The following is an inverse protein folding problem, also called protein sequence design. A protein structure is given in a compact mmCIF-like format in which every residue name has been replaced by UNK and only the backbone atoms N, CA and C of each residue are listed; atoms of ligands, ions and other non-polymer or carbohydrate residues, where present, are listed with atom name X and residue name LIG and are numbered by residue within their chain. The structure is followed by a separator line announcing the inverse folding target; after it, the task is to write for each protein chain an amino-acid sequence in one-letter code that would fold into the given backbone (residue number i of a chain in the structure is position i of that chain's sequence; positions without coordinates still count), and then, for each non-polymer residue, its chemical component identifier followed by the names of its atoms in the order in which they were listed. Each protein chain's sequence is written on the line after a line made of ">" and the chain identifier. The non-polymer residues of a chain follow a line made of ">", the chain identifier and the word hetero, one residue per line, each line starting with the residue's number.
data_IF_643484662846
#
_entry.id   IF_643484662846
#
_cell.length_a   1.000
_cell.length_b   1.000
_cell.length_c   1.000
_cell.angle_alpha   90.00
_cell.angle_beta   90.00
_cell.angle_gamma   90.00
#
_symmetry.space_group_name_H-M   'P 1'
#
loop_
_entity.id
_entity.type
_entity.pdbx_description
1 polymer ?
#
# COMPACT_ATOMS: atom_id res chain seq x y z
N UNK A 1 -11.98 -15.26 -1.51
CA UNK A 1 -11.37 -14.28 -2.57
C UNK A 1 -10.49 -13.38 -1.94
N UNK A 2 -9.08 -13.53 -2.10
CA UNK A 2 -7.91 -12.94 -1.53
C UNK A 2 -8.16 -11.41 -2.19
N UNK A 3 -7.81 -10.40 -1.96
CA UNK A 3 -7.13 -8.92 -2.39
C UNK A 3 -6.17 -9.06 -2.66
N UNK A 4 -4.89 -8.93 -3.38
CA UNK A 4 -3.56 -8.76 -3.30
C UNK A 4 -3.02 -6.99 -3.29
N UNK A 5 -2.24 -6.81 -2.89
CA UNK A 5 -1.48 -5.03 -3.43
C UNK A 5 -0.28 -5.36 -4.15
N UNK A 6 -0.56 -4.85 -5.36
CA UNK A 6 0.67 -4.22 -6.55
C UNK A 6 1.06 -3.37 -6.27
N UNK A 7 2.28 -3.45 -6.39
CA UNK A 7 2.67 -2.17 -5.83
C UNK A 7 4.03 -1.56 -7.16
N UNK A 8 4.06 -0.71 -7.82
CA UNK A 8 4.62 -0.42 -8.91
C UNK A 8 5.45 1.02 -9.01
N UNK A 9 6.72 1.45 -9.48
CA UNK A 9 6.78 2.87 -10.14
C UNK A 9 6.10 3.28 -11.10
N UNK A 10 5.94 4.32 -10.84
CA UNK A 10 4.90 5.52 -11.81
C UNK A 10 5.56 6.64 -12.24
N UNK A 11 5.82 6.68 -13.16
CA UNK A 11 6.08 7.37 -14.48
C UNK A 11 5.41 8.67 -14.26
N UNK A 12 3.68 8.27 -14.41
CA UNK A 12 3.31 9.80 -14.56
C UNK A 12 2.33 9.66 -13.57
N UNK A 13 1.39 10.74 -13.22
CA UNK A 13 0.28 10.84 -12.41
C UNK A 13 -0.89 11.07 -13.26
N UNK A 14 -2.14 10.63 -12.85
CA UNK A 14 -3.36 10.77 -13.85
C UNK A 14 -4.20 11.90 -12.96
N UNK A 15 -5.05 12.27 -13.64
CA UNK A 15 -6.02 13.30 -12.85
C UNK A 15 -6.77 12.89 -11.54
N UNK A 16 -7.47 11.72 -11.61
CA UNK A 16 -8.08 11.02 -10.82
C UNK A 16 -7.48 10.07 -9.86
N UNK A 17 -5.90 9.79 -9.64
CA UNK A 17 -5.29 9.42 -9.04
C UNK A 17 -4.85 10.27 -7.52
N UNK A 18 -4.99 9.60 -6.52
CA UNK A 18 -4.80 10.33 -5.35
C UNK A 18 -2.70 10.00 -5.13
N UNK A 19 -2.39 11.19 -4.46
CA UNK A 19 -1.29 11.45 -4.08
C UNK A 19 -0.76 11.76 -2.73
N UNK A 20 -0.40 10.91 -1.79
CA UNK A 20 0.13 11.08 -0.82
C UNK A 20 1.67 11.18 -0.54
N UNK A 21 1.56 12.30 -0.14
CA UNK A 21 3.33 12.29 0.30
C UNK A 21 3.43 12.49 1.76
N UNK A 22 4.73 12.01 2.55
CA UNK A 22 5.10 12.06 3.05
C UNK A 22 6.99 12.27 4.02
N UNK A 23 6.75 13.39 4.02
CA UNK A 23 8.71 13.76 4.01
C UNK A 23 9.38 13.73 2.30
N UNK A 24 10.14 12.51 2.54
CA UNK A 24 10.48 12.65 0.76
C UNK A 24 9.80 10.99 0.33
N UNK A 25 8.52 10.53 0.96
CA UNK A 25 8.12 9.16 0.28
C UNK A 25 6.85 10.14 -0.57
N UNK A 26 6.39 9.49 -1.52
CA UNK A 26 5.43 9.59 -2.34
C UNK A 26 4.68 8.49 -3.16
N UNK A 27 3.53 8.61 -2.93
CA UNK A 27 2.79 7.28 -2.72
C UNK A 27 1.38 7.52 -3.68
N UNK A 28 1.32 7.15 -4.94
CA UNK A 28 0.56 7.43 -6.01
C UNK A 28 -0.86 6.24 -5.71
N UNK A 29 -2.39 6.62 -5.57
CA UNK A 29 -3.06 5.40 -5.76
C UNK A 29 -4.00 5.50 -6.51
N UNK A 30 -4.20 4.67 -7.56
CA UNK A 30 -5.04 4.13 -8.48
C UNK A 30 -7.25 4.45 -7.75
N UNK A 31 -7.63 5.55 -8.77
CA UNK A 31 -8.93 5.77 -8.21
C UNK A 31 -9.73 4.29 -7.74
N UNK A 32 -9.63 3.21 -7.98
CA UNK A 32 -10.43 2.26 -8.07
C UNK A 32 -9.36 1.27 -6.55
N UNK A 33 -8.42 1.30 -6.01
CA UNK A 33 -7.80 0.97 -4.81
C UNK A 33 -8.07 2.12 -3.84
N UNK A 34 -8.62 3.44 -3.95
CA UNK A 34 -9.19 4.55 -2.61
C UNK A 34 -9.54 3.99 -2.29
N UNK A 35 -11.02 3.29 -1.82
CA UNK A 35 -11.89 3.10 -1.51
C UNK A 35 -11.25 1.29 -0.65
N UNK A 36 -10.54 0.76 -1.22
CA UNK A 36 -10.02 -0.51 0.05
C UNK A 36 -9.24 0.05 0.53
N UNK A 37 -7.98 1.13 0.28
CA UNK A 37 -6.78 1.88 0.78
C UNK A 37 -7.29 2.67 2.63
N UNK A 38 -8.44 3.24 2.02
CA UNK A 38 -8.84 4.14 3.34
C UNK A 38 -8.81 3.78 4.43
N UNK A 39 -7.79 4.39 5.43
CA UNK A 39 -7.66 4.29 6.49
C UNK A 39 -6.15 3.41 6.84
N UNK A 40 -6.05 2.65 5.97
CA UNK A 40 -4.70 1.85 5.56
C UNK A 40 -3.58 2.27 6.21
N UNK A 41 -2.70 1.76 6.77
CA UNK A 41 -1.47 2.77 7.33
C UNK A 41 0.23 1.73 6.54
N UNK A 42 0.58 2.59 5.71
CA UNK A 42 1.04 1.86 4.67
C UNK A 42 2.64 2.04 5.67
N UNK A 43 3.45 1.26 5.95
CA UNK A 43 4.86 1.69 6.78
C UNK A 43 6.36 0.91 5.89
N UNK A 44 7.22 0.99 6.14
CA UNK A 44 8.43 0.51 5.58
C UNK A 44 9.83 -0.02 6.73
N UNK A 45 9.41 -1.67 6.79
CA UNK A 45 10.32 -1.99 7.68
C UNK A 45 11.58 -2.73 7.37
N UNK A 46 12.67 -2.20 8.27
CA UNK A 46 13.58 -2.80 7.58
C UNK A 46 15.00 -3.56 9.10
N UNK A 47 14.18 -4.72 8.63
CA UNK A 47 14.50 -5.69 9.52
C UNK A 47 15.98 -6.35 9.29
N UNK A 48 16.69 -7.52 10.25
CA UNK A 48 17.47 -8.10 10.18
C UNK A 48 17.48 -9.22 8.52
N UNK A 49 16.75 -9.64 8.42
CA UNK A 49 16.75 -10.76 7.29
C UNK A 49 15.52 -10.63 6.71
N UNK A 50 14.80 -9.44 6.47
CA UNK A 50 13.61 -8.85 5.38
C UNK A 50 13.90 -7.30 5.60
N UNK A 51 13.46 -6.80 4.47
CA UNK A 51 13.05 -5.25 4.41
C UNK A 51 11.91 -5.11 3.27
N UNK A 52 10.48 -4.65 3.93
CA UNK A 52 9.50 -4.55 2.66
C UNK A 52 8.46 -3.97 2.98
N UNK A 53 7.88 -3.74 2.67
CA UNK A 53 6.34 -2.76 2.73
C UNK A 53 5.32 -3.67 3.85
N UNK A 54 5.20 -2.49 4.87
CA UNK A 54 3.74 -3.43 5.52
C UNK A 54 2.71 -2.77 5.62
N UNK A 55 1.65 -3.31 5.09
CA UNK A 55 -0.10 -2.68 4.63
C UNK A 55 -0.30 -3.24 6.15
N UNK A 56 -1.14 -2.51 6.97
CA UNK A 56 -1.87 -2.28 8.12
C UNK A 56 -3.31 -1.84 7.70
N UNK A 57 -4.31 -2.75 6.99
CA UNK A 57 -6.02 -2.00 6.31
C UNK A 57 -6.18 -2.59 7.53
N UNK A 58 -7.75 -1.56 8.19
CA UNK A 58 -8.63 -1.74 9.56
C UNK A 58 -9.35 -2.71 8.71
N UNK A 59 -9.62 -2.51 7.60
CA UNK A 59 -10.96 -3.24 6.87
C UNK A 59 -10.63 -4.59 6.32
N UNK A 60 -9.38 -4.84 6.93
CA UNK A 60 -9.06 -6.47 6.73
C UNK A 60 -8.85 -7.14 7.99
N UNK A 61 -9.69 -7.94 7.93
CA UNK A 61 -9.79 -8.70 9.53
C UNK A 61 -8.76 -10.17 9.99
N UNK A 62 -8.86 -10.52 8.24
CA UNK A 62 -8.29 -11.66 7.63
C UNK A 62 -6.58 -11.38 7.04
N UNK A 63 -5.82 -10.84 8.01
CA UNK A 63 -4.35 -11.01 6.93
C UNK A 63 -3.86 -12.39 6.78
N UNK A 64 -4.15 -13.43 6.35
CA UNK A 64 -3.24 -14.53 6.18
C UNK A 64 -2.00 -14.58 6.46
N UNK A 65 -1.38 -15.01 7.30
CA UNK A 65 -0.51 -14.69 7.92
C UNK A 65 1.03 -15.52 7.43
N UNK A 66 1.14 -15.23 5.61
CA UNK A 66 2.41 -15.21 5.01
C UNK A 66 3.37 -14.52 4.65
N UNK A 67 2.59 -12.87 4.82
CA UNK A 67 3.81 -11.81 4.28
C UNK A 67 3.91 -11.62 2.94
N UNK A 68 3.17 -12.11 1.92
CA UNK A 68 2.90 -12.31 0.73
C UNK A 68 1.32 -12.12 0.02
N UNK A 69 1.12 -10.55 -0.31
CA UNK A 69 -0.05 -10.07 -1.01
C UNK A 69 0.84 -8.60 -1.15
#
# INVERSE_FOLDING_TARGET
>A
AGMEYTMDFADRIDPHEEVIEQGKARVIIAPMAQMFLFGTEIDYQTGLLESGFQFRNPNVSDACGCGES
#
